data_IF_171714736018
#
_entry.id   IF_171714736018
#
_cell.length_a   1.000
_cell.length_b   1.000
_cell.length_c   1.000
_cell.angle_alpha   90.00
_cell.angle_beta   90.00
_cell.angle_gamma   90.00
#
_symmetry.space_group_name_H-M   'P 1'
#
loop_
_entity.id
_entity.type
_entity.pdbx_description
1 polymer ?
#
# COMPACT_ATOMS: atom_id res chain seq x y z
N UNK A 1 0.70 -27.46 -0.20
CA UNK A 1 0.58 -26.18 -0.20
C UNK A 1 1.03 -25.67 1.39
N UNK A 2 1.51 -24.72 1.03
CA UNK A 2 1.99 -23.91 2.96
C UNK A 2 2.24 -22.44 2.54
N UNK A 3 1.41 -22.18 3.55
CA UNK A 3 1.20 -20.37 3.03
C UNK A 3 1.86 -19.71 4.61
N UNK A 4 2.82 -18.30 4.40
CA UNK A 4 3.39 -18.16 5.39
C UNK A 4 3.20 -16.38 5.49
N UNK A 5 2.07 -15.89 6.76
CA UNK A 5 2.32 -14.44 6.65
C UNK A 5 3.57 -14.04 7.17
N UNK A 6 4.29 -13.28 6.21
CA UNK A 6 5.49 -12.73 6.72
C UNK A 6 5.02 -11.14 7.97
N UNK A 7 4.25 -10.63 7.49
CA UNK A 7 3.89 -9.59 8.46
C UNK A 7 4.05 -9.95 10.10
N UNK A 8 2.89 -11.62 9.96
CA UNK A 8 2.80 -11.93 11.44
C UNK A 8 4.16 -12.36 12.24
N UNK A 9 4.90 -12.55 11.30
CA UNK A 9 6.14 -13.34 11.38
C UNK A 9 7.39 -12.40 11.84
N UNK A 10 7.09 -11.16 11.21
CA UNK A 10 8.55 -10.33 11.34
C UNK A 10 8.16 -8.94 11.73
N UNK A 11 7.05 -8.93 11.61
CA UNK A 11 6.63 -7.32 12.11
C UNK A 11 6.40 -7.20 13.39
N UNK A 12 7.20 -5.87 14.09
CA UNK A 12 6.79 -5.40 15.19
C UNK A 12 5.65 -5.91 16.14
N UNK A 13 5.19 -5.80 17.04
CA UNK A 13 3.83 -5.87 17.35
C UNK A 13 2.94 -4.67 17.28
N UNK A 14 1.67 -4.58 17.18
CA UNK A 14 0.76 -3.29 16.21
C UNK A 14 1.09 -1.87 17.66
N UNK A 15 1.59 -2.42 18.88
CA UNK A 15 1.57 -1.57 19.60
C UNK A 15 2.96 -0.64 19.36
N UNK A 16 3.89 -1.34 19.05
CA UNK A 16 5.33 -1.03 18.63
C UNK A 16 5.00 0.06 17.24
N UNK A 17 4.44 -0.92 16.21
CA UNK A 17 4.23 0.31 15.10
C UNK A 17 3.42 1.82 15.16
N UNK A 18 2.60 1.51 16.45
CA UNK A 18 1.22 2.63 16.73
C UNK A 18 2.36 3.63 17.41
N UNK A 19 3.48 3.50 18.34
CA UNK A 19 4.39 4.03 18.78
C UNK A 19 5.45 4.69 18.01
N UNK A 20 5.84 4.08 16.56
CA UNK A 20 6.40 4.71 15.81
C UNK A 20 5.68 5.72 14.72
N UNK A 21 4.38 5.35 14.63
CA UNK A 21 3.65 6.17 13.88
C UNK A 21 2.79 7.25 14.33
N UNK A 22 2.07 7.18 15.20
CA UNK A 22 1.24 8.05 16.53
C UNK A 22 2.13 9.26 16.06
N UNK A 23 3.07 9.39 16.55
CA UNK A 23 3.98 10.68 17.09
C UNK A 23 4.10 11.92 15.48
N UNK A 24 3.87 11.26 14.20
CA UNK A 24 3.85 12.01 13.06
C UNK A 24 2.99 12.19 12.72
N UNK A 25 1.72 12.14 13.44
CA UNK A 25 0.57 12.32 13.04
C UNK A 25 -0.20 13.19 14.33
N UNK A 26 -0.79 14.68 13.88
CA UNK A 26 -1.10 15.51 14.92
C UNK A 26 -2.27 14.85 15.11
N UNK A 27 -2.64 14.40 16.33
CA UNK A 27 -4.07 14.36 16.99
C UNK A 27 -4.47 15.21 17.51
N UNK A 28 -4.20 16.69 17.67
CA UNK A 28 -4.50 18.08 18.69
C UNK A 28 -5.71 18.42 17.47
N UNK A 29 -7.07 18.44 18.09
CA UNK A 29 -7.67 19.38 16.87
C UNK A 29 -7.89 20.96 17.58
N UNK A 30 -7.14 21.41 18.25
CA UNK A 30 -6.89 22.71 18.48
C UNK A 30 -6.24 23.47 17.75
N UNK A 31 -4.63 22.33 17.24
CA UNK A 31 -3.40 22.68 16.05
C UNK A 31 -4.03 22.30 15.01
N UNK A 32 -4.97 20.90 14.79
CA UNK A 32 -5.33 20.56 13.60
C UNK A 32 -6.75 19.97 13.36
N UNK A 33 -7.62 20.99 13.62
CA UNK A 33 -9.25 21.01 13.50
C UNK A 33 -10.40 19.48 12.46
N UNK A 34 -9.18 19.21 11.59
CA UNK A 34 -9.55 18.14 10.67
C UNK A 34 -8.42 17.55 10.52
N UNK A 35 -7.68 17.23 11.75
CA UNK A 35 -7.08 16.05 11.52
C UNK A 35 -6.50 15.36 10.28
N UNK A 36 -5.63 16.37 9.57
CA UNK A 36 -5.55 16.47 7.99
C UNK A 36 -4.01 16.13 8.33
N UNK A 37 -3.31 17.06 9.23
CA UNK A 37 -1.59 17.21 8.60
C UNK A 37 -1.00 15.56 9.46
N UNK A 38 0.20 15.81 9.04
CA UNK A 38 1.07 14.71 9.70
C UNK A 38 2.51 14.65 8.91
N UNK A 39 3.11 13.90 9.32
CA UNK A 39 5.00 13.84 8.80
C UNK A 39 4.77 12.48 8.07
N UNK A 40 5.85 12.31 6.90
CA UNK A 40 5.72 11.24 6.29
C UNK A 40 6.65 10.18 6.82
N UNK A 41 6.33 8.76 6.86
CA UNK A 41 6.91 8.14 7.41
C UNK A 41 7.78 7.52 6.84
N UNK A 42 9.51 7.42 6.84
CA UNK A 42 9.74 7.37 5.75
C UNK A 42 10.99 6.27 6.44
N UNK A 43 10.83 5.54 7.30
CA UNK A 43 11.31 4.31 7.52
C UNK A 43 11.21 2.84 6.88
N UNK A 44 9.98 3.09 5.31
CA UNK A 44 9.98 1.70 4.67
C UNK A 44 9.27 0.24 5.62
N UNK A 45 9.12 -0.44 4.84
CA UNK A 45 8.82 -1.77 5.37
C UNK A 45 9.96 -1.91 6.07
N UNK A 46 11.46 -1.61 6.19
CA UNK A 46 12.61 -2.32 7.16
C UNK A 46 12.29 -1.62 8.29
N UNK A 47 11.31 -0.56 8.84
CA UNK A 47 11.79 -0.28 10.05
C UNK A 47 10.29 -0.72 10.95
N UNK A 48 9.38 -1.69 9.93
CA UNK A 48 8.34 -2.30 10.61
C UNK A 48 8.99 -3.26 11.14
N UNK A 49 10.39 -4.00 11.02
CA UNK A 49 10.30 -5.32 11.50
C UNK A 49 11.05 -5.49 12.31
N UNK A 50 10.97 -6.41 13.02
CA UNK A 50 11.50 -7.11 14.79
C UNK A 50 12.45 -7.71 14.31
N UNK A 51 13.93 -7.78 14.81
CA UNK A 51 15.10 -8.23 14.13
C UNK A 51 15.04 -9.44 14.43
N UNK A 52 14.67 -9.70 15.64
CA UNK A 52 15.15 -11.30 15.98
C UNK A 52 13.54 -12.47 15.76
N UNK A 53 12.71 -11.63 15.16
CA UNK A 53 11.56 -12.31 14.60
C UNK A 53 11.76 -12.61 13.09
N UNK A 54 12.77 -11.74 12.57
CA UNK A 54 12.92 -10.80 11.00
C UNK A 54 14.31 -12.60 10.97
N UNK A 55 14.99 -12.75 11.72
CA UNK A 55 16.43 -13.67 11.27
C UNK A 55 15.16 -15.21 11.82
N UNK A 56 14.21 -15.24 12.79
CA UNK A 56 13.65 -16.89 13.35
C UNK A 56 12.99 -16.89 11.34
N UNK A 57 12.06 -16.44 11.04
CA UNK A 57 11.23 -16.13 10.06
C UNK A 57 12.46 -16.70 8.46
N UNK A 58 13.88 -15.95 8.68
CA UNK A 58 14.69 -16.24 7.26
C UNK A 58 15.54 -17.65 7.49
N UNK A 59 15.21 -18.15 8.81
CA UNK A 59 15.85 -19.49 8.97
C UNK A 59 14.51 -20.30 8.67
N UNK A 60 13.09 -20.24 9.18
CA UNK A 60 12.19 -20.82 8.66
C UNK A 60 11.99 -20.92 7.62
N UNK A 61 11.98 -20.01 6.62
CA UNK A 61 11.62 -20.15 4.95
C UNK A 61 12.79 -20.56 4.25
N UNK A 62 14.39 -20.71 4.78
CA UNK A 62 15.11 -21.41 4.74
C UNK A 62 14.96 -22.92 4.34
N UNK A 63 14.83 -23.34 5.69
CA UNK A 63 14.58 -24.91 6.14
C UNK A 63 13.25 -25.43 5.37
N UNK A 64 12.06 -24.53 5.00
CA UNK A 64 10.58 -24.99 4.19
C UNK A 64 11.17 -25.72 3.21
N UNK A 65 12.09 -24.17 2.51
CA UNK A 65 12.48 -24.55 1.07
C UNK A 65 13.43 -25.70 0.66
N UNK A 66 14.25 -26.42 1.65
CA UNK A 66 15.16 -27.78 1.44
C UNK A 66 14.24 -28.41 1.28
N UNK A 67 12.78 -28.69 2.06
CA UNK A 67 11.82 -29.75 1.70
C UNK A 67 11.07 -30.38 0.01
N UNK A 68 11.71 -30.91 -0.45
CA UNK A 68 11.24 -31.49 -1.45
C UNK A 68 9.73 -31.57 -1.76
N UNK A 69 9.16 -31.05 -2.84
CA UNK A 69 7.61 -31.70 -3.51
C UNK A 69 6.80 -30.80 -3.12
N UNK A 70 6.92 -29.46 -1.90
CA UNK A 70 6.07 -28.47 -1.30
C UNK A 70 5.85 -27.09 -2.46
N UNK A 71 4.85 -26.56 -2.43
CA UNK A 71 5.17 -25.05 -3.15
C UNK A 71 4.69 -24.65 -1.63
N UNK A 72 5.56 -23.41 -1.12
CA UNK A 72 5.65 -22.73 -0.21
C UNK A 72 5.09 -20.92 -0.79
N UNK A 73 4.08 -20.68 -0.03
CA UNK A 73 4.38 -19.57 -0.43
C UNK A 73 4.05 -18.17 0.43
N UNK A 74 4.83 -17.10 0.26
CA UNK A 74 5.33 -16.01 1.47
C UNK A 74 4.79 -15.31 0.99
N UNK A 75 3.87 -14.74 1.71
CA UNK A 75 2.97 -13.68 1.15
C UNK A 75 2.69 -12.39 2.37
N UNK A 76 2.78 -11.09 2.55
CA UNK A 76 2.64 -9.35 3.46
C UNK A 76 3.15 -8.63 2.62
N UNK A 77 3.24 -7.70 3.29
CA UNK A 77 3.74 -6.10 2.93
C UNK A 77 4.92 -6.72 3.12
N UNK A 78 5.76 -5.86 2.03
CA UNK A 78 7.22 -5.70 2.58
C UNK A 78 8.32 -7.52 2.16
N UNK A 79 7.40 -8.27 1.39
CA UNK A 79 8.14 -9.58 1.46
C UNK A 79 8.84 -9.59 0.28
N UNK A 80 8.91 -8.41 -0.54
CA UNK A 80 9.92 -8.21 -1.57
C UNK A 80 11.11 -7.14 -1.36
N UNK A 81 11.18 -6.88 -0.03
CA UNK A 81 12.50 -6.32 0.38
C UNK A 81 13.76 -6.39 -0.25
N UNK A 82 15.10 -5.80 0.00
CA UNK A 82 16.51 -6.41 -0.37
C UNK A 82 16.72 -7.13 0.09
N UNK A 83 16.32 -7.52 2.14
CA UNK A 83 16.35 -8.38 2.49
C UNK A 83 16.24 -9.90 2.09
N UNK A 84 15.12 -10.36 1.87
CA UNK A 84 14.36 -11.32 1.53
C UNK A 84 14.36 -11.30 0.18
N UNK A 85 14.82 -11.01 -0.79
CA UNK A 85 14.70 -11.39 -2.17
C UNK A 85 15.12 -12.66 -2.55
N UNK A 86 16.30 -13.07 -2.19
CA UNK A 86 17.18 -14.10 -1.96
C UNK A 86 16.48 -15.52 -1.65
N UNK A 87 15.47 -15.48 -0.78
CA UNK A 87 14.93 -16.65 -0.12
C UNK A 87 13.85 -16.82 -0.56
N UNK A 88 13.56 -16.62 -1.87
CA UNK A 88 12.34 -16.66 -2.55
C UNK A 88 12.83 -17.16 -4.48
N UNK A 89 12.11 -18.59 -4.74
CA UNK A 89 12.51 -18.78 -6.25
C UNK A 89 11.62 -17.98 -7.43
N UNK A 90 10.36 -17.41 -6.75
CA UNK A 90 9.62 -16.51 -7.37
C UNK A 90 9.11 -15.24 -6.73
N UNK A 91 9.10 -14.42 -7.37
CA UNK A 91 8.40 -12.95 -6.57
C UNK A 91 7.32 -12.61 -7.55
N UNK A 92 6.18 -12.57 -6.63
CA UNK A 92 4.79 -12.36 -7.35
C UNK A 92 4.89 -10.72 -6.61
N UNK A 93 4.11 -9.47 -7.60
CA UNK A 93 3.95 -8.46 -6.69
C UNK A 93 2.49 -8.07 -7.21
N UNK A 94 1.64 -8.09 -6.34
CA UNK A 94 0.00 -7.51 -6.10
C UNK A 94 0.23 -6.22 -5.92
N UNK A 95 -0.53 -5.98 -7.24
CA UNK A 95 -0.49 -4.16 -7.33
C UNK A 95 -2.28 -3.47 -7.61
N UNK A 96 -2.42 -2.63 -6.55
CA UNK A 96 -3.55 -1.94 -6.57
C UNK A 96 -3.73 -0.72 -6.44
N UNK A 97 -4.26 -0.09 -7.42
CA UNK A 97 -4.47 1.57 -7.48
C UNK A 97 -4.75 2.35 -6.33
N UNK A 98 -4.61 3.69 -5.91
CA UNK A 98 -5.46 4.49 -5.08
C UNK A 98 -6.09 4.41 -4.55
N UNK A 99 -6.85 4.27 -6.04
CA UNK A 99 -8.75 4.90 -6.43
C UNK A 99 -9.10 3.39 -5.21
N UNK A 100 -8.76 2.03 -5.39
CA UNK A 100 -9.53 0.84 -5.27
C UNK A 100 -8.85 0.84 -3.77
N UNK A 101 -7.82 0.69 -3.58
CA UNK A 101 -7.37 1.44 -2.20
C UNK A 101 -8.01 2.32 -1.44
N UNK A 102 -8.88 3.37 -1.69
CA UNK A 102 -9.41 4.88 -1.22
C UNK A 102 -10.86 4.38 -1.11
N UNK A 103 -11.38 3.33 -2.11
CA UNK A 103 -12.70 2.69 -1.75
C UNK A 103 -12.90 1.74 -0.91
N UNK A 104 -12.08 0.73 -0.71
CA UNK A 104 -11.85 -0.56 0.43
C UNK A 104 -12.16 0.13 1.50
N UNK A 105 -11.04 1.48 1.73
CA UNK A 105 -10.82 1.85 3.33
C UNK A 105 -12.10 2.35 3.52
N UNK A 106 -13.26 2.96 2.59
CA UNK A 106 -14.65 3.60 2.74
C UNK A 106 -15.54 2.64 3.50
N UNK A 107 -15.51 1.24 2.85
CA UNK A 107 -16.32 0.33 2.77
C UNK A 107 -16.08 -0.51 3.82
N UNK A 108 -14.70 -0.25 5.05
CA UNK A 108 -14.24 -0.68 5.90
C UNK A 108 -13.59 -1.73 5.97
N UNK A 109 -13.17 -2.35 4.82
CA UNK A 109 -12.08 -3.47 4.32
C UNK A 109 -10.93 -3.40 4.80
N UNK A 110 -10.41 -2.35 5.05
CA UNK A 110 -9.11 -1.93 4.83
C UNK A 110 -8.43 -1.83 6.29
N UNK A 111 -7.51 -2.33 6.84
CA UNK A 111 -6.50 -2.00 8.12
C UNK A 111 -5.68 -1.82 7.85
N UNK A 112 -4.82 -0.71 8.75
CA UNK A 112 -3.45 -0.20 8.98
C UNK A 112 -2.57 -0.82 9.14
N UNK A 113 -1.58 -0.89 8.72
CA UNK A 113 -0.59 -1.75 8.74
C UNK A 113 -0.40 -1.88 10.64
N UNK A 114 0.30 -3.36 10.95
CA UNK A 114 0.20 -3.41 12.37
C UNK A 114 -1.71 -3.17 12.95
N UNK A 115 -2.41 -2.63 12.78
CA UNK A 115 -3.55 -2.87 13.39
C UNK A 115 -4.67 -4.56 13.12
N UNK A 116 -5.25 -4.98 13.63
CA UNK A 116 -6.06 -6.09 14.01
C UNK A 116 -7.53 -5.55 13.17
N UNK A 117 -7.89 -4.57 13.59
CA UNK A 117 -9.06 -3.99 12.91
C UNK A 117 -8.79 -2.44 12.39
N UNK A 118 -9.67 -2.23 11.42
CA UNK A 118 -9.99 -0.65 11.10
C UNK A 118 -10.22 0.07 12.47
N UNK A 119 -9.86 1.39 12.16
CA UNK A 119 -9.78 2.15 13.22
C UNK A 119 -11.57 3.20 12.33
N UNK A 120 -11.76 4.14 12.84
CA UNK A 120 -12.53 5.21 11.81
C UNK A 120 -12.02 5.79 11.01
N UNK A 121 -13.14 5.53 9.86
CA UNK A 121 -12.34 6.23 8.64
C UNK A 121 -11.31 7.08 8.72
N UNK A 122 -11.16 8.25 8.69
CA UNK A 122 -10.52 9.60 9.12
C UNK A 122 -9.14 9.26 9.45
N UNK A 123 -9.51 8.08 10.55
CA UNK A 123 -7.92 8.07 10.99
C UNK A 123 -6.97 7.30 10.30
N UNK A 124 -7.67 5.78 9.51
CA UNK A 124 -7.48 5.13 8.49
C UNK A 124 -6.84 5.40 7.25
N UNK A 125 -7.64 6.38 6.71
CA UNK A 125 -6.86 7.82 5.50
C UNK A 125 -6.00 8.19 6.15
N UNK A 126 -6.29 9.13 7.12
CA UNK A 126 -4.96 9.77 7.69
C UNK A 126 -3.22 9.00 7.66
N UNK A 127 -3.68 7.99 8.14
CA UNK A 127 -2.56 7.13 8.40
C UNK A 127 -1.86 6.59 7.27
N UNK A 128 -3.15 6.03 6.13
CA UNK A 128 -2.17 5.51 5.00
C UNK A 128 -1.33 6.92 3.76
N UNK A 129 -2.07 8.50 3.74
CA UNK A 129 -1.65 8.95 3.73
C UNK A 129 0.23 9.69 3.69
N UNK A 130 0.26 9.02 5.22
CA UNK A 130 1.62 9.75 5.64
C UNK A 130 2.42 8.52 6.21
N UNK A 131 2.13 6.70 6.02
CA UNK A 131 2.54 6.04 5.62
C UNK A 131 2.66 4.71 5.44
N UNK A 132 1.39 3.98 5.58
CA UNK A 132 0.98 2.96 4.49
C UNK A 132 1.28 3.25 2.46
N UNK A 133 0.58 4.40 2.37
CA UNK A 133 0.43 4.90 1.04
C UNK A 133 2.12 4.85 0.37
N UNK A 134 2.48 5.59 1.27
CA UNK A 134 3.96 6.34 1.07
C UNK A 134 5.57 4.97 1.03
N UNK A 135 5.06 3.91 1.90
CA UNK A 135 5.62 2.54 1.81
C UNK A 135 5.49 1.73 0.63
N UNK A 136 3.90 2.00 0.23
CA UNK A 136 3.56 1.27 -0.69
C UNK A 136 4.37 1.63 -2.16
N UNK A 137 4.16 2.66 -2.08
CA UNK A 137 4.80 4.18 -3.89
C UNK A 137 6.08 3.67 -3.72
N UNK A 138 7.15 3.57 -2.40
CA UNK A 138 8.23 4.13 -2.63
C UNK A 138 8.98 2.41 -2.79
N UNK A 139 8.29 1.34 -2.01
CA UNK A 139 8.75 -0.40 -2.39
C UNK A 139 8.49 -0.39 -3.72
N UNK A 140 6.80 0.15 -4.70
CA UNK A 140 6.63 0.11 -5.88
C UNK A 140 7.97 0.37 -6.95
N UNK A 141 8.15 1.85 -6.87
CA UNK A 141 9.10 2.64 -7.10
C UNK A 141 10.77 1.30 -7.31
N UNK A 142 11.03 1.17 -6.39
CA UNK A 142 12.37 0.27 -6.18
C UNK A 142 12.65 -1.16 -6.95
N UNK A 143 10.98 -1.78 -6.45
CA UNK A 143 10.99 -3.30 -7.58
C UNK A 143 10.88 -2.91 -8.86
N UNK A 144 10.21 -1.62 -9.48
CA UNK A 144 10.51 -1.43 -10.94
C UNK A 144 11.65 -0.83 -11.43
N UNK A 145 12.79 -0.21 -10.60
CA UNK A 145 14.16 0.64 -11.03
C UNK A 145 14.72 -0.71 -11.12
N UNK A 146 14.59 -1.87 -10.00
CA UNK A 146 15.58 -3.07 -9.98
C UNK A 146 15.26 -4.30 -10.45
N UNK A 147 13.88 -4.09 -11.39
CA UNK A 147 13.13 -5.36 -12.31
C UNK A 147 13.38 -6.57 -11.63
N UNK A 148 12.43 -6.17 -10.26
CA UNK A 148 12.54 -7.66 -9.07
C UNK A 148 11.49 -8.76 -9.55
N UNK A 149 10.28 -8.06 -9.68
CA UNK A 149 9.18 -9.26 -9.35
C UNK A 149 9.39 -9.90 -11.11
N UNK A 150 9.14 -10.92 -11.21
CA UNK A 150 9.05 -12.22 -12.01
C UNK A 150 7.75 -11.96 -12.31
N UNK A 151 6.69 -12.00 -11.88
CA UNK A 151 5.28 -11.61 -12.32
C UNK A 151 4.57 -10.62 -11.55
N UNK A 152 3.86 -9.78 -12.47
CA UNK A 152 2.89 -8.30 -11.90
C UNK A 152 1.61 -8.70 -11.93
N UNK A 153 0.80 -8.63 -11.06
CA UNK A 153 -0.85 -8.99 -10.74
C UNK A 153 -1.21 -7.31 -10.26
N UNK A 154 -2.30 -7.34 -11.44
CA UNK A 154 -2.93 -6.47 -11.54
C UNK A 154 -4.40 -6.79 -10.69
N UNK A 155 -4.70 -6.30 -8.94
CA UNK A 155 -5.83 -6.84 -8.63
C UNK A 155 -6.76 -5.81 -7.80
N UNK A 156 -7.05 -5.02 -8.92
CA UNK A 156 -8.19 -4.12 -8.61
C UNK A 156 -9.97 -4.82 -8.62
N UNK A 157 -9.48 -5.62 -8.99
CA UNK A 157 -10.94 -6.70 -9.12
C UNK A 157 -10.53 -7.95 -8.83
N UNK A 158 -11.63 -8.36 -6.98
CA UNK A 158 -10.59 -9.83 -6.78
C UNK A 158 -11.28 -11.01 -7.39
N UNK A 159 -12.19 -10.82 -8.26
CA UNK A 159 -12.63 -11.83 -9.01
C UNK A 159 -12.15 -11.60 -10.22
N UNK A 160 -11.32 -10.85 -11.19
CA UNK A 160 -10.66 -10.87 -12.26
C UNK A 160 -8.99 -10.25 -11.81
N UNK A 161 -8.50 -11.11 -11.37
CA UNK A 161 -7.24 -10.36 -10.91
C UNK A 161 -6.43 -11.18 -12.75
N UNK A 162 -5.75 -10.15 -13.12
CA UNK A 162 -4.75 -10.53 -14.28
C UNK A 162 -3.00 -10.70 -13.79
N UNK A 163 -2.55 -11.49 -14.13
CA UNK A 163 -1.32 -11.77 -14.32
C UNK A 163 -0.50 -11.93 -15.42
N UNK A 164 0.47 -11.00 -15.14
CA UNK A 164 1.35 -10.44 -16.57
C UNK A 164 3.18 -10.71 -15.90
N UNK A 165 3.78 -11.38 -16.95
CA UNK A 165 5.71 -11.63 -16.43
C UNK A 165 5.34 -9.96 -16.68
N UNK A 166 6.53 -10.13 -15.94
CA UNK A 166 7.15 -8.23 -15.37
C UNK A 166 7.53 -7.64 -16.85
N UNK A 167 8.38 -8.42 -17.45
CA UNK A 167 8.43 -7.93 -19.12
C UNK A 167 7.35 -7.46 -19.98
N UNK A 168 6.52 -8.17 -19.57
CA UNK A 168 4.74 -7.83 -20.20
C UNK A 168 4.37 -6.51 -19.76
N UNK A 169 4.34 -6.54 -18.34
CA UNK A 169 3.82 -5.33 -17.89
C UNK A 169 5.09 -4.13 -18.12
N UNK A 170 6.39 -4.31 -18.19
CA UNK A 170 7.25 -2.91 -18.68
C UNK A 170 7.24 -2.65 -19.98
N UNK A 171 6.95 -3.62 -21.19
CA UNK A 171 6.43 -2.87 -22.43
C UNK A 171 5.34 -2.45 -22.58
N UNK A 172 4.10 -2.78 -21.94
CA UNK A 172 2.99 -2.03 -21.79
C UNK A 172 3.39 -0.71 -21.35
N UNK A 173 4.10 -0.51 -20.04
CA UNK A 173 4.88 0.94 -19.74
C UNK A 173 5.42 1.55 -20.33
N UNK A 174 6.06 0.89 -21.09
CA UNK A 174 7.06 1.42 -22.26
C UNK A 174 5.93 1.46 -23.65
N UNK A 175 5.33 1.19 -23.77
CA UNK A 175 4.29 1.71 -24.93
C UNK A 175 3.19 2.73 -24.84
N UNK A 176 2.78 2.76 -23.39
CA UNK A 176 1.75 4.06 -22.71
C UNK A 176 2.54 5.42 -22.84
N UNK A 177 3.66 4.99 -22.61
CA UNK A 177 4.33 6.58 -22.24
C UNK A 177 4.79 7.15 -23.55
N UNK A 178 4.10 6.69 -24.71
CA UNK A 178 4.81 7.45 -25.88
C UNK A 178 3.56 8.12 -26.32
N UNK A 179 2.36 7.58 -25.70
CA UNK A 179 1.10 8.09 -25.93
C UNK A 179 0.75 9.39 -25.34
N UNK A 180 -0.25 10.03 -25.73
CA UNK A 180 -0.80 11.47 -24.72
C UNK A 180 -1.28 11.06 -23.27
N UNK A 181 -1.32 11.39 -22.30
CA UNK A 181 -2.08 10.93 -21.47
C UNK A 181 -3.45 11.98 -21.11
N UNK A 182 -4.71 11.58 -20.60
CA UNK A 182 -6.05 12.96 -20.72
C UNK A 182 -6.27 12.22 -18.39
N UNK A 183 -5.69 13.29 -18.20
CA UNK A 183 -6.33 13.27 -16.56
C UNK A 183 -7.33 13.44 -16.48
N UNK A 184 -8.31 12.21 -15.85
CA UNK A 184 -9.60 12.80 -15.44
C UNK A 184 -9.76 12.39 -13.78
N UNK A 185 -10.02 13.82 -13.20
CA UNK A 185 -9.98 13.57 -11.99
C UNK A 185 -11.21 12.79 -11.03
N UNK A 186 -11.52 11.85 -10.33
CA UNK A 186 -12.55 10.95 -9.45
C UNK A 186 -13.02 11.27 -8.84
N UNK A 187 -13.91 12.09 -8.61
CA UNK A 187 -14.97 12.74 -8.02
C UNK A 187 -15.58 11.62 -6.52
N UNK A 188 -15.29 11.47 -5.79
CA UNK A 188 -15.38 10.54 -4.55
C UNK A 188 -16.16 11.38 -3.12
N UNK A 189 -17.39 11.06 -3.15
CA UNK A 189 -18.17 12.00 -2.21
C UNK A 189 -17.49 11.04 -0.72
N UNK A 190 -17.62 12.26 0.01
CA UNK A 190 -17.13 12.48 1.41
C UNK A 190 -15.56 12.68 1.73
N UNK A 191 -15.29 12.20 2.81
CA UNK A 191 -14.77 12.21 3.90
C UNK A 191 -13.37 12.71 4.13
N UNK A 192 -12.49 13.05 2.78
CA UNK A 192 -11.72 13.88 2.63
C UNK A 192 -11.57 14.80 2.21
N UNK A 193 -11.25 16.23 2.49
CA UNK A 193 -10.99 17.73 1.47
C UNK A 193 -11.92 17.99 1.27
N UNK A 194 -13.20 17.50 0.43
CA UNK A 194 -13.75 18.75 -0.18
C UNK A 194 -15.08 18.96 0.62
N UNK A 195 -15.48 18.11 2.02
CA UNK A 195 -16.45 18.50 2.81
C UNK A 195 -15.37 19.83 4.08
N UNK A 196 -14.22 19.86 4.15
CA UNK A 196 -13.43 20.82 4.68
C UNK A 196 -12.89 21.82 4.11
N UNK A 197 -13.11 21.71 2.53
CA UNK A 197 -12.99 22.94 1.25
C UNK A 197 -13.90 23.61 1.66
N UNK A 198 -15.33 22.91 1.60
CA UNK A 198 -16.93 23.32 1.88
C UNK A 198 -16.55 24.19 2.86
N UNK A 199 -16.69 23.90 3.79
CA UNK A 199 -17.03 24.50 5.36
C UNK A 199 -16.26 25.47 5.08
N UNK A 200 -14.42 25.51 4.91
CA UNK A 200 -13.53 26.80 5.34
C UNK A 200 -13.93 27.63 4.23
N UNK A 201 -13.98 27.37 2.99
CA UNK A 201 -14.80 28.78 2.09
C UNK A 201 -15.97 28.73 1.95
N UNK A 202 -17.03 28.13 2.71
CA UNK A 202 -18.80 28.60 2.50
C UNK A 202 -18.83 28.43 1.50
N UNK A 203 -18.57 26.95 0.41
CA UNK A 203 -19.21 26.75 -0.32
C UNK A 203 -20.11 25.86 -0.60
N UNK A 204 -21.15 25.77 -1.40
CA UNK A 204 -22.32 24.98 -1.33
C UNK A 204 -22.01 23.25 -0.94
N UNK A 205 -22.89 22.70 -0.54
CA UNK A 205 -22.49 21.53 0.05
C UNK A 205 -23.05 20.53 -0.86
N UNK A 206 -23.74 20.82 -1.90
CA UNK A 206 -24.17 20.14 -2.77
C UNK A 206 -23.09 20.10 -4.40
N UNK A 207 -21.92 21.13 -4.01
CA UNK A 207 -20.84 21.34 -4.83
C UNK A 207 -20.46 19.58 -4.90
N UNK A 208 -20.15 19.25 -5.64
CA UNK A 208 -18.85 17.75 -6.12
C UNK A 208 -17.87 18.04 -5.20
N UNK A 209 -17.28 17.17 -4.71
CA UNK A 209 -15.78 17.01 -3.55
C UNK A 209 -14.53 16.87 -4.65
N UNK A 210 -13.79 17.71 -4.89
CA UNK A 210 -12.94 17.20 -5.79
C UNK A 210 -11.94 15.66 -5.62
N UNK A 211 -11.86 14.94 -6.66
CA UNK A 211 -11.07 13.55 -5.87
C UNK A 211 -9.63 13.94 -5.49
N UNK A 212 -8.75 13.35 -4.94
CA UNK A 212 -7.23 13.40 -4.46
C UNK A 212 -6.36 12.58 -5.64
N UNK A 213 -7.33 11.62 -6.17
CA UNK A 213 -7.15 10.59 -7.46
C UNK A 213 -7.59 11.14 -8.70
N UNK A 214 -6.04 10.85 -9.58
CA UNK A 214 -7.05 11.36 -11.23
C UNK A 214 -6.77 9.76 -11.61
N UNK A 215 -7.60 9.57 -12.76
CA UNK A 215 -7.01 8.47 -13.66
C UNK A 215 -6.72 8.72 -14.23
N UNK A 216 -5.60 8.28 -15.04
CA UNK A 216 -4.64 8.80 -16.31
C UNK A 216 -5.41 7.62 -17.95
N UNK A 217 -5.98 8.36 -18.76
CA UNK A 217 -6.58 7.57 -19.69
C UNK A 217 -5.75 8.35 -20.82
N UNK A 218 -4.91 6.94 -21.77
CA UNK A 218 -4.42 7.06 -22.89
C UNK A 218 -5.33 7.95 -23.91
N UNK A 219 -4.84 8.78 -24.63
CA UNK A 219 -5.28 9.23 -25.60
C UNK A 219 -5.57 7.95 -27.16
N UNK A 220 -6.63 7.94 -27.61
CA UNK A 220 -6.54 7.05 -28.71
C UNK A 220 -6.15 8.12 -29.75
#
# INVERSE_FOLDING_TARGET
FESVDANAECFKSGKEIDAMIDPLLIWDKEIDPTLLYGKIYKGGYEGMLDEQKTQAFEKKVSTLKKGAGKVIAVYGYGTLIPRFRSLYDTKCFFDLTPKTSILRIRCGEYVNIGKKRPDIINRVIRRCYYCDFEMAVCSRRELLQNNVPDFWFLSDDPQNIQMMTYEAFADICAQLVKYPFRAKPCYIEGVWGGSYMKRHRNLPEQMRNAAWVFDFIPME
#
